data_IF_066137301629
#
_entry.id   IF_066137301629
#
_cell.length_a   1.000
_cell.length_b   1.000
_cell.length_c   1.000
_cell.angle_alpha   90.00
_cell.angle_beta   90.00
_cell.angle_gamma   90.00
#
_symmetry.space_group_name_H-M   'P 1'
#
loop_
_entity.id
_entity.type
_entity.pdbx_description
1 polymer ?
#
# COMPACT_ATOMS: atom_id res chain seq x y z
N UNK A 1 4.22 -9.19 29.80
CA UNK A 1 4.97 -10.68 29.05
C UNK A 1 3.94 -10.42 27.67
N UNK A 2 4.61 -10.15 26.89
CA UNK A 2 3.97 -10.28 25.46
C UNK A 2 4.07 -11.18 24.91
N UNK A 3 2.95 -12.15 24.48
CA UNK A 3 2.89 -13.82 24.35
C UNK A 3 3.05 -13.81 22.99
N UNK A 4 2.61 -12.37 22.17
CA UNK A 4 3.27 -12.31 20.54
C UNK A 4 4.84 -12.44 20.09
N UNK A 5 5.69 -11.80 21.25
CA UNK A 5 7.27 -11.77 21.10
C UNK A 5 7.66 -12.64 21.78
N UNK A 6 7.30 -14.36 21.79
CA UNK A 6 8.05 -15.07 22.18
C UNK A 6 7.57 -16.54 21.01
N UNK A 7 6.88 -15.70 19.85
CA UNK A 7 6.56 -16.35 18.87
C UNK A 7 7.67 -16.60 18.17
N UNK A 8 8.07 -17.85 17.07
CA UNK A 8 9.40 -18.10 16.06
C UNK A 8 8.79 -16.65 15.14
N UNK A 9 10.11 -16.42 14.61
CA UNK A 9 10.13 -15.90 13.59
C UNK A 9 9.14 -16.18 12.86
N UNK A 10 9.03 -17.68 12.06
CA UNK A 10 8.46 -18.02 10.87
C UNK A 10 7.33 -17.81 11.21
N UNK A 11 6.33 -17.82 12.28
CA UNK A 11 5.31 -17.45 12.82
C UNK A 11 4.69 -15.71 12.07
N UNK A 12 6.01 -15.25 12.77
CA UNK A 12 5.85 -13.73 12.95
C UNK A 12 5.56 -13.48 11.39
N UNK A 13 6.38 -13.98 10.46
CA UNK A 13 6.83 -13.89 9.02
C UNK A 13 4.98 -14.13 8.28
N UNK A 14 4.67 -15.26 8.86
CA UNK A 14 3.33 -15.62 8.36
C UNK A 14 2.43 -15.12 9.18
N UNK A 15 2.41 -13.99 9.82
CA UNK A 15 1.09 -13.79 10.36
C UNK A 15 1.39 -12.26 9.27
N UNK A 16 2.49 -11.68 9.20
CA UNK A 16 2.61 -10.43 8.36
C UNK A 16 2.19 -10.46 7.20
N UNK A 17 2.34 -11.61 6.27
CA UNK A 17 2.01 -12.32 5.36
C UNK A 17 0.47 -12.64 4.77
N UNK A 18 -0.29 -12.35 6.04
CA UNK A 18 -1.82 -12.40 5.91
C UNK A 18 -2.00 -10.83 5.75
N UNK A 19 -1.10 -9.95 6.41
CA UNK A 19 -1.95 -8.55 6.37
C UNK A 19 -1.22 -7.32 5.38
N UNK A 20 -2.26 -6.45 5.24
CA UNK A 20 -2.04 -5.60 4.38
C UNK A 20 -0.91 -5.02 4.20
N UNK A 21 0.27 -4.22 3.13
CA UNK A 21 1.64 -4.04 3.89
C UNK A 21 1.17 -2.38 5.03
N UNK A 22 0.32 -1.70 4.41
CA UNK A 22 -0.06 -0.65 5.60
C UNK A 22 -0.11 -0.99 6.95
N UNK A 23 -0.75 -2.47 7.19
CA UNK A 23 -0.83 -2.43 8.62
C UNK A 23 0.17 -3.49 8.95
N UNK A 24 1.20 -3.95 8.12
CA UNK A 24 2.40 -4.65 8.48
C UNK A 24 3.31 -3.56 8.89
N UNK A 25 3.29 -2.29 7.97
CA UNK A 25 3.96 -1.13 9.01
C UNK A 25 3.73 -0.83 10.14
N UNK A 26 2.37 -0.63 10.56
CA UNK A 26 1.90 -0.14 11.90
C UNK A 26 1.87 -1.32 12.59
N UNK A 27 2.02 -2.58 13.05
CA UNK A 27 2.59 -3.72 13.81
C UNK A 27 3.82 -4.09 13.71
N UNK A 28 4.91 -3.25 13.00
CA UNK A 28 6.61 -3.42 12.80
C UNK A 28 7.03 -1.77 13.69
N UNK A 29 6.16 -1.94 14.08
CA UNK A 29 6.63 -0.56 15.65
C UNK A 29 6.14 -1.15 16.87
N UNK A 30 5.47 -2.40 16.74
CA UNK A 30 5.25 -3.41 18.14
C UNK A 30 6.97 -3.79 19.08
N UNK A 31 7.85 -4.17 17.50
CA UNK A 31 9.17 -4.24 18.14
C UNK A 31 10.11 -4.22 17.23
N UNK A 32 11.00 -3.98 17.71
CA UNK A 32 12.39 -3.98 16.42
C UNK A 32 12.43 -5.04 15.94
N UNK A 33 11.87 -6.60 16.51
CA UNK A 33 11.68 -7.95 15.41
C UNK A 33 11.06 -7.60 14.09
N UNK A 34 9.59 -6.93 14.87
CA UNK A 34 8.73 -7.09 13.59
C UNK A 34 8.86 -6.00 12.72
N UNK A 35 9.99 -4.63 12.98
CA UNK A 35 10.76 -4.35 11.89
C UNK A 35 11.58 -4.48 11.60
N UNK A 36 12.63 -5.77 11.36
CA UNK A 36 13.10 -6.53 10.56
C UNK A 36 12.68 -7.34 9.65
N UNK A 37 11.13 -8.22 10.13
CA UNK A 37 10.57 -9.50 10.05
C UNK A 37 9.88 -8.69 8.41
N UNK A 38 9.11 -7.42 8.64
CA UNK A 38 8.83 -6.57 7.47
C UNK A 38 9.41 -7.00 6.32
N UNK A 39 10.69 -6.58 6.14
CA UNK A 39 11.43 -6.51 4.92
C UNK A 39 11.57 -7.95 4.44
N UNK A 40 11.38 -8.72 5.21
CA UNK A 40 11.34 -10.18 4.78
C UNK A 40 10.31 -10.69 4.04
N UNK A 41 9.63 -10.31 3.80
CA UNK A 41 7.85 -10.50 4.05
C UNK A 41 8.28 -10.61 2.08
N UNK A 42 7.72 -11.81 1.82
CA UNK A 42 7.21 -12.21 0.46
C UNK A 42 6.22 -11.98 -0.01
N UNK A 43 4.95 -11.60 0.25
CA UNK A 43 3.70 -11.19 0.07
C UNK A 43 3.22 -9.63 0.62
N UNK A 44 3.25 -9.14 -0.39
CA UNK A 44 2.94 -7.81 -0.51
C UNK A 44 1.63 -7.47 -1.02
N UNK A 45 0.73 -6.26 0.09
CA UNK A 45 -0.47 -6.07 -0.56
C UNK A 45 -0.42 -4.23 -0.33
N UNK A 46 -0.69 -3.60 -1.19
CA UNK A 46 -0.58 -2.31 -1.22
C UNK A 46 -2.33 -1.92 -2.00
N UNK A 47 -3.37 -1.77 -1.36
CA UNK A 47 -4.73 -1.06 -1.82
C UNK A 47 -4.80 0.45 -1.32
N UNK A 48 -4.48 0.98 -2.49
CA UNK A 48 -5.61 2.89 -1.90
C UNK A 48 -7.00 2.58 -1.72
N UNK A 49 -7.31 2.48 -0.34
CA UNK A 49 -8.94 2.89 -0.23
C UNK A 49 -9.11 4.23 -0.30
N UNK A 50 -8.21 5.26 -0.67
CA UNK A 50 -9.21 6.66 0.01
C UNK A 50 -8.73 7.37 -1.66
N UNK A 51 -10.08 7.37 -1.49
CA UNK A 51 -10.64 8.13 -3.14
C UNK A 51 -10.39 9.63 -2.58
N UNK A 52 -9.90 10.40 -1.61
CA UNK A 52 -9.44 11.53 -1.58
C UNK A 52 -8.21 11.46 -1.42
N UNK A 53 -7.26 11.33 -1.09
CA UNK A 53 -6.33 10.85 -0.92
C UNK A 53 -5.17 10.98 -1.93
N UNK A 54 -4.14 12.05 -2.20
CA UNK A 54 -3.04 12.24 -2.93
C UNK A 54 -2.53 11.23 -3.04
N UNK A 55 -2.94 10.19 -4.97
CA UNK A 55 -2.60 9.23 -4.86
C UNK A 55 -0.60 9.20 -5.38
N UNK A 56 -0.01 10.37 -5.79
CA UNK A 56 1.42 10.41 -5.32
C UNK A 56 1.81 10.18 -4.00
N UNK A 57 1.08 10.56 -3.09
CA UNK A 57 1.28 9.90 -1.38
C UNK A 57 2.04 8.57 -1.42
N UNK A 58 0.03 8.22 -1.93
CA UNK A 58 0.03 6.51 -2.01
C UNK A 58 1.39 5.83 -2.52
N UNK A 59 1.88 6.09 -4.04
CA UNK A 59 2.94 5.80 -4.50
C UNK A 59 4.34 6.03 -4.18
N UNK A 60 4.96 6.97 -3.82
CA UNK A 60 5.89 7.31 -3.02
C UNK A 60 5.85 6.40 -1.36
N UNK A 61 5.08 6.06 -0.71
CA UNK A 61 4.77 4.86 0.67
C UNK A 61 5.14 3.47 -0.48
N UNK A 62 4.68 3.40 -1.59
CA UNK A 62 4.49 2.14 -1.78
C UNK A 62 6.30 1.80 -2.95
N UNK A 63 6.34 2.97 -3.27
CA UNK A 63 8.06 2.80 -3.65
C UNK A 63 8.88 2.43 -2.78
N UNK A 64 9.20 3.63 -1.46
CA UNK A 64 9.64 3.45 -0.50
C UNK A 64 9.50 2.25 0.16
N UNK A 65 8.53 1.87 0.09
CA UNK A 65 8.75 0.03 1.08
C UNK A 65 9.41 -0.91 0.45
N UNK A 66 9.15 -0.77 -1.28
CA UNK A 66 9.49 -1.41 -2.12
C UNK A 66 11.10 -1.80 -2.07
N UNK A 67 11.91 -0.39 -1.99
CA UNK A 67 12.99 -0.55 -1.49
C UNK A 67 13.97 -0.69 -0.69
N UNK A 68 12.96 -0.95 0.57
CA UNK A 68 13.48 -1.35 1.64
C UNK A 68 13.01 -2.45 1.86
N UNK A 69 12.00 -3.09 1.00
CA UNK A 69 12.04 -4.73 1.32
C UNK A 69 13.23 -5.79 1.07
N UNK A 70 13.65 -6.52 1.71
CA UNK A 70 15.03 -7.16 1.43
C UNK A 70 14.58 -8.60 0.93
N UNK A 71 13.54 -8.86 0.69
CA UNK A 71 13.07 -10.39 0.17
C UNK A 71 14.13 -10.96 -0.88
N UNK A 72 14.45 -12.26 -1.05
CA UNK A 72 15.22 -12.46 -2.22
C UNK A 72 13.89 -12.91 -3.32
N UNK A 73 13.01 -13.22 -3.06
CA UNK A 73 12.18 -13.07 -4.18
C UNK A 73 10.68 -13.08 -3.59
N UNK A 74 9.89 -12.05 -4.27
CA UNK A 74 8.32 -11.86 -4.21
C UNK A 74 7.42 -12.78 -4.97
N UNK A 75 6.67 -13.20 -4.03
CA UNK A 75 6.05 -14.58 -4.49
C UNK A 75 4.68 -13.64 -4.99
N UNK A 76 4.42 -12.74 -4.30
CA UNK A 76 3.07 -11.87 -4.47
C UNK A 76 3.33 -10.41 -3.96
N UNK A 77 2.97 -9.58 -5.35
CA UNK A 77 2.92 -8.52 -5.06
C UNK A 77 1.38 -7.78 -5.80
N UNK A 78 0.37 -7.18 -5.20
CA UNK A 78 -0.82 -6.64 -5.48
C UNK A 78 -0.93 -5.62 -5.06
N UNK A 79 -0.90 -4.75 -5.78
CA UNK A 79 -1.21 -3.42 -6.08
C UNK A 79 -2.66 -2.66 -6.56
N UNK A 80 -3.20 -2.33 -5.69
CA UNK A 80 -4.80 -1.39 -6.17
C UNK A 80 -4.41 -0.25 -6.35
N UNK A 81 -4.89 0.58 -7.13
CA UNK A 81 -5.29 2.02 -7.53
C UNK A 81 -6.37 1.89 -7.90
N UNK A 82 -7.20 2.46 -6.48
CA UNK A 82 -8.52 3.35 -7.44
C UNK A 82 -8.16 4.97 -7.85
N UNK A 83 -8.19 5.20 -9.78
CA UNK A 83 -8.73 5.92 -9.92
C UNK A 83 -9.70 6.28 -10.22
N UNK A 84 -10.64 7.43 -9.42
CA UNK A 84 -11.55 8.06 -10.03
C UNK A 84 -10.96 9.31 -10.99
N UNK A 85 -11.42 8.93 -12.62
CA UNK A 85 -11.11 9.52 -13.37
C UNK A 85 -12.47 10.97 -12.91
N UNK A 86 -12.21 12.35 -12.64
CA UNK A 86 -13.36 12.80 -12.78
C UNK A 86 -13.27 13.20 -14.41
N UNK A 87 -13.76 12.77 -15.61
CA UNK A 87 -14.11 13.49 -16.18
C UNK A 87 -14.60 14.86 -16.34
N UNK A 88 -14.05 15.62 -16.43
CA UNK A 88 -14.19 16.81 -16.16
C UNK A 88 -14.09 17.71 -17.97
N UNK A 89 -14.93 18.58 -18.11
CA UNK A 89 -14.72 19.07 -19.26
C UNK A 89 -14.68 18.74 -21.12
N UNK A 90 -15.75 18.14 -21.57
CA UNK A 90 -16.47 18.30 -22.77
C UNK A 90 -17.34 18.98 -22.65
N UNK A 91 -17.90 19.94 -22.23
CA UNK A 91 -19.19 20.84 -22.23
C UNK A 91 -19.47 21.92 -22.39
N UNK A 92 -18.57 22.70 -23.23
CA UNK A 92 -18.76 24.19 -22.99
C UNK A 92 -17.98 24.92 -24.25
N UNK A 93 -18.72 24.37 -25.75
CA UNK A 93 -18.41 24.62 -27.42
C UNK A 93 -19.81 24.46 -27.98
N UNK A 94 -20.93 24.96 -27.25
CA UNK A 94 -22.30 24.95 -27.89
C UNK A 94 -23.63 25.59 -27.46
N UNK A 95 -22.68 27.28 -27.54
CA UNK A 95 -23.29 28.65 -27.23
C UNK A 95 -22.53 29.96 -27.64
N UNK A 96 -22.81 29.62 -29.12
CA UNK A 96 -21.90 30.63 -29.41
C UNK A 96 -23.00 30.93 -30.82
N UNK A 97 -23.66 30.37 -31.13
CA UNK A 97 -24.25 30.48 -32.87
C UNK A 97 -25.70 30.50 -32.90
N UNK A 98 -26.77 30.93 -31.73
CA UNK A 98 -27.58 31.70 -32.15
C UNK A 98 -27.95 33.60 -31.71
N UNK A 99 -27.23 34.52 -32.58
CA UNK A 99 -27.77 35.91 -32.76
C UNK A 99 -27.56 35.70 -34.18
N UNK A 100 -28.31 35.52 -35.13
CA UNK A 100 -28.11 36.11 -36.51
C UNK A 100 -30.01 36.22 -36.82
#
# INVERSE_FOLDING_TARGET
MDRISFLPDDFLLQILSFLPTKDVFTTSVLSKRWGYLWKLVSKLEYIDTDKKADHGRFLRFVDRSLLLNTAPVLETLRLKVDRQCSDVDTGALAEGFNRM
#
